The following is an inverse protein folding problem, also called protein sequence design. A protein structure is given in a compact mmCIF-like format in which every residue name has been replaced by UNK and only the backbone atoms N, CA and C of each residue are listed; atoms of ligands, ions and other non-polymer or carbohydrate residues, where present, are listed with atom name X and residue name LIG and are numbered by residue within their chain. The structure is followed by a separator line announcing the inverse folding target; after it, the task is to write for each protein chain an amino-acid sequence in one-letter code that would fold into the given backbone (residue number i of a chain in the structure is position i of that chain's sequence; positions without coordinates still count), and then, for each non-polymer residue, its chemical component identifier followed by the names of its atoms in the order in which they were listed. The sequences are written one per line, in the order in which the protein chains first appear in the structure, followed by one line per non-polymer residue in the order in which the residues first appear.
data_IF_197616158889
#
_entry.id   IF_197616158889
#
_cell.length_a   1.000
_cell.length_b   1.000
_cell.length_c   1.000
_cell.angle_alpha   90.00
_cell.angle_beta   90.00
_cell.angle_gamma   90.00
#
_symmetry.space_group_name_H-M   'P 1'
#
loop_
_entity.id
_entity.type
_entity.pdbx_description
1 polymer ?
#
# COMPACT_ATOMS: atom_id res chain seq x y z
N UNK A 1 13.65 3.96 9.06
CA UNK A 1 13.93 2.45 9.78
C UNK A 1 12.54 1.54 9.65
N UNK A 2 12.88 0.89 9.35
CA UNK A 2 11.59 -0.54 9.26
C UNK A 2 12.47 -1.42 10.20
N UNK A 3 11.23 -2.27 10.88
CA UNK A 3 11.84 -3.36 11.49
C UNK A 3 10.70 -4.45 11.70
N UNK A 4 10.87 -5.75 11.33
CA UNK A 4 9.97 -7.06 11.26
C UNK A 4 10.06 -7.89 12.20
N UNK A 5 9.19 -8.26 13.26
CA UNK A 5 9.31 -9.55 14.25
C UNK A 5 8.02 -10.45 14.21
N UNK A 6 9.33 -11.50 13.74
CA UNK A 6 7.96 -12.58 13.84
C UNK A 6 6.97 -12.49 14.95
N UNK A 7 5.75 -12.96 15.05
CA UNK A 7 5.06 -12.90 16.24
C UNK A 7 4.87 -14.35 16.21
N UNK A 8 4.27 -15.24 15.03
CA UNK A 8 4.00 -16.34 15.24
C UNK A 8 4.04 -17.50 13.47
N UNK A 9 3.56 -18.38 12.98
CA UNK A 9 4.15 -18.45 11.74
C UNK A 9 3.13 -17.65 10.32
N UNK A 10 2.37 -17.27 10.92
CA UNK A 10 1.59 -16.26 10.13
C UNK A 10 1.15 -15.04 10.19
N UNK A 11 1.77 -14.77 11.81
CA UNK A 11 1.63 -13.32 11.80
C UNK A 11 3.14 -12.17 12.42
N UNK A 12 3.40 -11.31 11.58
CA UNK A 12 4.49 -10.64 11.73
C UNK A 12 4.02 -9.05 12.51
N UNK A 13 4.91 -8.59 13.55
CA UNK A 13 4.94 -7.12 13.90
C UNK A 13 5.36 -6.29 13.25
N UNK A 14 4.87 -5.52 12.35
CA UNK A 14 5.74 -4.54 11.71
C UNK A 14 5.82 -3.58 12.21
N UNK A 15 7.13 -2.57 12.10
CA UNK A 15 6.91 -1.16 13.01
C UNK A 15 7.84 -0.14 11.91
N UNK A 16 7.52 0.80 11.65
CA UNK A 16 8.26 1.61 10.49
C UNK A 16 8.19 2.92 11.40
N UNK A 17 9.08 3.91 10.96
CA UNK A 17 9.52 4.58 11.08
C UNK A 17 9.87 5.78 10.07
N UNK A 18 9.01 6.78 9.17
CA UNK A 18 9.30 7.35 7.34
C UNK A 18 10.15 8.72 8.02
N UNK A 19 10.97 8.98 7.17
CA UNK A 19 11.69 10.28 7.26
C UNK A 19 11.77 10.95 6.17
N UNK A 20 10.73 11.47 5.17
CA UNK A 20 11.09 12.03 4.25
C UNK A 20 10.68 13.80 3.95
N UNK A 21 11.54 14.38 4.08
CA UNK A 21 10.79 15.44 4.32
C UNK A 21 10.58 16.69 3.25
N UNK A 22 11.08 16.10 2.05
CA UNK A 22 10.33 16.56 0.27
C UNK A 22 8.74 16.22 0.54
N UNK A 23 8.04 15.30 1.11
CA UNK A 23 6.70 14.35 1.42
C UNK A 23 6.13 14.88 2.30
N UNK A 24 6.80 14.60 3.36
CA UNK A 24 5.97 15.02 4.46
C UNK A 24 6.31 16.84 5.62
N UNK A 25 5.48 16.74 6.06
CA UNK A 25 5.37 17.78 6.90
C UNK A 25 6.35 17.53 8.69
N UNK A 26 6.62 16.32 8.71
CA UNK A 26 6.73 15.47 9.90
C UNK A 26 7.52 14.03 9.63
N UNK A 27 8.27 13.67 10.73
CA UNK A 27 8.56 12.16 10.50
C UNK A 27 7.40 11.47 11.46
N UNK A 28 7.02 10.52 10.99
CA UNK A 28 5.74 9.98 11.61
C UNK A 28 6.72 8.27 11.28
N UNK A 29 5.82 7.68 13.31
CA UNK A 29 6.18 6.06 13.23
C UNK A 29 4.52 5.58 12.96
N UNK A 30 4.33 4.20 12.36
CA UNK A 30 3.43 3.31 12.31
C UNK A 30 3.90 2.19 12.81
N UNK A 31 2.83 1.37 13.51
CA UNK A 31 3.09 -0.50 13.89
C UNK A 31 1.63 -0.88 13.61
N UNK A 32 1.68 -1.66 13.11
CA UNK A 32 0.57 -2.90 12.65
C UNK A 32 0.90 -4.39 12.46
N UNK A 33 0.24 -5.19 13.10
CA UNK A 33 0.56 -6.91 12.43
C UNK A 33 0.00 -7.18 11.25
N UNK A 34 0.74 -7.51 10.45
CA UNK A 34 1.06 -8.09 9.19
C UNK A 34 0.23 -9.37 9.03
N UNK A 35 -0.83 -10.12 8.21
CA UNK A 35 -1.37 -11.58 8.42
C UNK A 35 -0.72 -11.72 7.35
N UNK A 36 -0.42 -13.27 7.18
CA UNK A 36 -0.17 -14.28 6.09
C UNK A 36 -2.17 -14.40 5.75
N UNK A 37 -2.03 -14.05 3.98
CA UNK A 37 -2.49 -14.61 3.32
C UNK A 37 -2.79 -15.98 3.12
N UNK A 38 -3.48 -16.76 2.90
CA UNK A 38 -3.40 -18.16 3.48
C UNK A 38 -4.50 -19.32 2.54
N UNK A 39 -5.48 -18.02 1.73
CA UNK A 39 -6.54 -18.70 0.60
C UNK A 39 -5.99 -19.32 -0.33
N UNK A 40 -6.51 -20.34 -1.02
CA UNK A 40 -6.11 -20.81 -2.35
C UNK A 40 -6.00 -19.92 -3.49
N UNK A 41 -4.71 -19.50 -4.21
CA UNK A 41 -4.83 -19.14 -5.18
C UNK A 41 -4.89 -17.31 -4.63
N UNK A 42 -4.38 -17.26 -3.70
CA UNK A 42 -4.11 -15.71 -2.70
C UNK A 42 -3.13 -14.88 -3.53
N UNK A 43 -3.70 -14.18 -4.24
CA UNK A 43 -2.05 -13.50 -5.53
C UNK A 43 -2.61 -11.69 -5.05
N UNK A 44 -1.25 -11.60 -4.95
CA UNK A 44 -1.05 -10.15 -5.26
C UNK A 44 -1.30 -9.15 -6.76
N UNK A 45 -2.42 -8.98 -6.81
CA UNK A 45 -3.18 -7.88 -7.60
C UNK A 45 -2.07 -6.72 -8.48
N UNK A 46 -2.11 -7.00 -9.78
CA UNK A 46 -1.67 -5.82 -10.22
C UNK A 46 -3.16 -4.68 -9.90
N UNK A 47 -2.92 -3.33 -9.45
CA UNK A 47 -3.64 -2.33 -10.17
C UNK A 47 -2.88 -1.52 -11.58
N UNK A 48 -4.07 -1.80 -12.16
CA UNK A 48 -4.22 -1.62 -13.96
C UNK A 48 -5.03 0.04 -13.29
N UNK A 49 -4.10 1.14 -13.37
CA UNK A 49 -4.76 2.22 -13.74
C UNK A 49 -4.95 3.09 -14.96
N UNK A 50 -6.18 2.51 -14.98
CA UNK A 50 -7.44 3.48 -16.39
C UNK A 50 -6.70 5.01 -16.11
N UNK A 51 -5.95 5.59 -16.45
CA UNK A 51 -5.79 6.80 -16.61
C UNK A 51 -6.98 7.58 -17.11
N UNK A 52 -7.41 8.37 -15.93
CA UNK A 52 -8.75 9.21 -16.47
C UNK A 52 -8.26 9.36 -17.78
N UNK A 53 -9.25 8.91 -18.83
CA UNK A 53 -9.52 9.24 -20.03
C UNK A 53 -10.15 10.67 -20.31
N UNK A 54 -9.34 11.90 -20.60
CA UNK A 54 -10.21 12.98 -20.89
C UNK A 54 -11.21 12.39 -21.78
N UNK A 55 -11.93 11.51 -22.31
CA UNK A 55 -12.95 10.89 -23.07
C UNK A 55 -14.43 11.22 -22.42
N UNK A 56 -14.05 11.29 -21.05
CA UNK A 56 -15.09 11.66 -20.23
C UNK A 56 -15.76 13.11 -19.89
N UNK A 57 -14.71 13.90 -20.75
CA UNK A 57 -15.10 15.23 -20.56
C UNK A 57 -15.11 15.76 -21.84
N UNK A 58 -14.88 14.93 -23.32
CA UNK A 58 -15.84 15.55 -24.35
C UNK A 58 -17.00 15.44 -24.42
N UNK A 59 -17.28 16.98 -24.89
CA UNK A 59 -18.67 16.82 -25.11
C UNK A 59 -19.48 15.77 -25.98
N UNK A 60 -20.39 15.12 -26.10
CA UNK A 60 -20.40 14.11 -26.93
C UNK A 60 -21.35 14.91 -28.65
N UNK A 61 -20.64 14.89 -29.12
CA UNK A 61 -21.03 15.80 -30.47
C UNK A 61 -19.86 15.94 -31.20
N UNK A 62 -19.43 14.81 -32.28
CA UNK A 62 -19.07 15.11 -33.67
C UNK A 62 -19.05 14.14 -34.27
#
# INVERSE_FOLDING_TARGET
MERFTPLDADHINYEVTVEDPKVFTRQWRMSMILYRHKERNAQLLEYDCYGFDDEFHAPAGQ
#
